data_IF_798151946181
#
_entry.id   IF_798151946181
#
_cell.length_a   1.000
_cell.length_b   1.000
_cell.length_c   1.000
_cell.angle_alpha   90.00
_cell.angle_beta   90.00
_cell.angle_gamma   90.00
#
_symmetry.space_group_name_H-M   'P 1'
#
loop_
_entity.id
_entity.type
_entity.pdbx_description
1 polymer ?
#
# COMPACT_ATOMS: atom_id res chain seq x y z
N UNK A 1 0.80 34.13 9.43
CA UNK A 1 0.33 34.18 8.13
C UNK A 1 -0.23 32.03 8.07
N UNK A 2 -1.79 31.83 7.35
CA UNK A 2 -1.22 30.24 7.34
C UNK A 2 -0.31 30.09 5.95
N UNK A 3 0.36 28.75 6.38
CA UNK A 3 1.20 28.19 5.31
C UNK A 3 0.26 28.01 4.12
N UNK A 4 0.75 28.38 3.03
CA UNK A 4 0.34 28.19 2.07
C UNK A 4 0.91 26.79 1.24
N UNK A 5 -1.02 26.10 1.41
CA UNK A 5 -1.34 24.81 0.79
C UNK A 5 -0.53 24.40 -0.44
N UNK A 6 0.21 23.03 -0.19
CA UNK A 6 0.34 22.68 -1.37
C UNK A 6 -0.62 22.18 -2.28
N UNK A 7 -0.38 22.70 -3.54
CA UNK A 7 -0.93 22.26 -4.84
C UNK A 7 -0.51 21.05 -5.49
N UNK A 8 -1.99 19.96 -5.60
CA UNK A 8 -1.65 18.36 -6.32
C UNK A 8 -2.19 18.21 -7.41
N UNK A 9 -2.27 17.85 -8.43
CA UNK A 9 -3.05 17.19 -9.23
C UNK A 9 -3.36 15.54 -9.44
N UNK A 10 -4.46 14.99 -10.34
CA UNK A 10 -4.65 13.83 -10.47
C UNK A 10 -5.27 13.49 -11.09
N UNK A 11 -4.28 12.42 -11.80
CA UNK A 11 -4.89 11.46 -12.81
C UNK A 11 -5.12 10.18 -12.79
N UNK A 12 -6.26 9.61 -13.42
CA UNK A 12 -7.14 8.61 -13.23
C UNK A 12 -8.18 8.83 -12.43
N UNK A 13 -9.38 9.41 -12.92
CA UNK A 13 -10.38 9.80 -12.17
C UNK A 13 -11.54 8.68 -11.81
N UNK A 14 -10.92 7.63 -11.32
CA UNK A 14 -12.07 6.97 -10.71
C UNK A 14 -12.45 6.58 -9.31
N UNK A 15 -12.79 5.37 -8.72
CA UNK A 15 -13.27 5.62 -7.50
C UNK A 15 -12.38 5.50 -6.19
N UNK A 16 -11.12 4.70 -6.50
CA UNK A 16 -9.91 5.75 -5.75
C UNK A 16 -9.80 7.14 -5.72
N UNK A 17 -9.41 7.97 -7.06
CA UNK A 17 -9.31 9.57 -6.77
C UNK A 17 -10.33 10.12 -6.28
N UNK A 18 -11.77 9.70 -6.06
CA UNK A 18 -12.25 9.84 -5.37
C UNK A 18 -12.40 10.16 -3.39
N UNK A 19 -11.97 8.89 -3.20
CA UNK A 19 -11.23 8.77 -1.87
C UNK A 19 -10.39 9.55 -1.65
N UNK A 20 -9.71 9.40 -2.71
CA UNK A 20 -8.32 10.76 -1.92
C UNK A 20 -8.71 12.03 -2.11
N UNK A 21 -8.92 12.35 -3.08
CA UNK A 21 -10.20 13.44 -2.96
C UNK A 21 -10.51 13.90 -1.79
N UNK A 22 -11.39 13.19 -1.22
CA UNK A 22 -12.28 13.25 0.04
C UNK A 22 -11.27 13.45 1.31
N UNK A 23 -10.26 12.65 1.64
CA UNK A 23 -9.25 13.01 1.94
C UNK A 23 -8.27 13.90 2.38
N UNK A 24 -7.95 14.11 0.85
CA UNK A 24 -7.72 15.56 0.99
C UNK A 24 -7.86 16.69 1.36
N UNK A 25 -9.68 16.99 0.94
CA UNK A 25 -10.43 17.67 2.01
C UNK A 25 -10.20 18.39 3.03
N UNK A 26 -10.41 17.45 3.68
CA UNK A 26 -9.61 17.75 5.45
C UNK A 26 -8.31 18.00 5.37
N UNK A 27 -7.58 18.23 4.84
CA UNK A 27 -6.10 18.44 5.24
C UNK A 27 -5.97 20.06 5.42
N UNK A 28 -5.27 20.75 6.01
CA UNK A 28 -4.61 21.90 5.81
C UNK A 28 -3.50 21.83 5.19
N UNK A 29 -2.92 21.04 4.42
CA UNK A 29 -1.54 21.16 4.14
C UNK A 29 -1.28 21.03 2.78
N UNK A 30 -2.73 20.49 2.06
CA UNK A 30 -2.66 20.25 0.67
C UNK A 30 -3.79 21.03 0.40
N UNK A 31 -4.20 20.46 -1.11
CA UNK A 31 -5.61 21.11 -2.12
C UNK A 31 -4.75 20.12 -3.45
N UNK A 32 -5.58 19.52 -3.87
CA UNK A 32 -5.82 18.88 -5.41
C UNK A 32 -6.92 19.88 -5.84
N UNK A 33 -6.03 20.70 -7.00
CA UNK A 33 -6.24 22.00 -7.79
C UNK A 33 -6.41 21.53 -9.17
N UNK A 34 -6.74 20.41 -9.65
CA UNK A 34 -6.63 19.50 -11.26
C UNK A 34 -6.98 18.37 -11.52
N UNK A 35 -7.86 17.88 -12.20
CA UNK A 35 -7.76 16.27 -12.89
C UNK A 35 -7.51 16.01 -13.95
N UNK A 36 -7.15 15.21 -14.36
CA UNK A 36 -7.15 14.35 -15.72
C UNK A 36 -7.30 13.32 -15.83
N UNK A 37 -7.99 12.74 -16.91
CA UNK A 37 -8.13 11.64 -17.60
C UNK A 37 -8.58 11.92 -19.01
N UNK A 38 -8.35 10.60 -19.88
CA UNK A 38 -8.82 10.68 -21.43
C UNK A 38 -10.47 10.77 -21.32
N UNK A 39 -11.21 10.24 -20.96
CA UNK A 39 -12.56 10.08 -21.03
C UNK A 39 -12.93 11.55 -20.29
N UNK A 40 -14.00 12.36 -21.33
CA UNK A 40 -14.27 13.80 -21.22
C UNK A 40 -15.64 13.32 -20.28
N UNK A 41 -16.61 12.48 -20.41
CA UNK A 41 -17.90 12.41 -19.35
C UNK A 41 -17.27 11.51 -17.74
N UNK A 42 -15.72 11.61 -17.31
CA UNK A 42 -15.46 11.06 -16.43
C UNK A 42 -14.88 12.26 -15.84
N UNK A 43 -14.55 13.60 -16.56
CA UNK A 43 -13.90 14.86 -16.39
C UNK A 43 -14.75 15.42 -15.55
N UNK A 44 -16.13 15.45 -16.47
CA UNK A 44 -17.35 15.97 -16.35
C UNK A 44 -17.81 15.43 -15.05
N UNK A 45 -18.29 14.20 -14.51
CA UNK A 45 -18.97 13.88 -13.58
C UNK A 45 -18.10 13.91 -12.02
N UNK A 46 -16.44 13.72 -12.81
CA UNK A 46 -15.42 14.04 -11.07
C UNK A 46 -15.40 15.74 -11.10
N UNK A 47 -16.13 16.69 -11.66
CA UNK A 47 -15.88 18.30 -11.85
C UNK A 47 -16.98 18.41 -11.14
N UNK A 48 -18.12 17.61 -11.82
CA UNK A 48 -19.56 17.85 -11.17
C UNK A 48 -19.18 17.61 -9.27
N UNK A 49 -18.97 16.29 -9.22
CA UNK A 49 -18.72 15.51 -8.02
C UNK A 49 -18.05 16.47 -6.77
N UNK A 50 -16.60 16.98 -6.77
CA UNK A 50 -15.53 17.14 -6.20
C UNK A 50 -15.90 18.99 -5.98
N UNK A 51 -15.63 19.79 -7.36
CA UNK A 51 -15.72 20.76 -7.39
C UNK A 51 -14.23 21.15 -8.18
N UNK A 52 -13.70 20.19 -8.59
CA UNK A 52 -12.58 20.22 -8.62
C UNK A 52 -11.90 20.12 -10.57
N UNK A 53 -11.79 20.96 -11.21
CA UNK A 53 -11.45 21.36 -12.66
C UNK A 53 -10.73 20.17 -13.26
N UNK A 54 -11.26 20.22 -14.54
CA UNK A 54 -10.27 18.90 -14.87
C UNK A 54 -10.03 19.34 -16.22
N UNK A 55 -8.59 19.12 -16.30
CA UNK A 55 -8.20 19.56 -17.96
C UNK A 55 -8.94 18.80 -19.21
N UNK A 56 -8.49 19.33 -20.36
CA UNK A 56 -8.69 18.53 -21.60
C UNK A 56 -7.88 17.76 -22.24
N UNK A 57 -6.10 18.02 -21.98
CA UNK A 57 -5.22 17.45 -22.34
C UNK A 57 -3.89 16.82 -21.04
N UNK A 58 -3.28 16.13 -21.04
CA UNK A 58 -2.37 15.66 -20.37
C UNK A 58 -1.56 16.89 -20.18
N UNK A 59 -1.60 17.26 -21.66
CA UNK A 59 -0.32 18.06 -21.71
C UNK A 59 -0.18 19.92 -21.44
N UNK A 60 -1.67 20.26 -21.23
CA UNK A 60 -1.78 21.28 -20.21
C UNK A 60 -1.82 20.91 -18.91
N UNK A 61 -2.58 19.76 -18.43
CA UNK A 61 -2.37 19.56 -16.77
C UNK A 61 -0.94 19.55 -16.66
N UNK A 62 -0.18 18.85 -17.11
CA UNK A 62 1.31 18.79 -16.95
C UNK A 62 2.17 19.83 -16.62
N UNK A 63 1.49 21.30 -18.05
CA UNK A 63 2.52 22.14 -18.04
C UNK A 63 1.99 23.33 -17.02
N UNK A 64 0.70 23.01 -16.22
CA UNK A 64 0.51 23.92 -14.92
C UNK A 64 1.33 24.19 -14.24
N UNK A 65 2.24 25.51 -13.91
CA UNK A 65 3.06 25.65 -12.48
C UNK A 65 2.80 25.51 -11.38
N UNK A 66 1.65 25.33 -11.18
CA UNK A 66 0.86 25.20 -9.46
C UNK A 66 1.17 23.91 -9.12
N UNK A 67 0.95 23.13 -10.20
CA UNK A 67 1.10 21.65 -9.66
C UNK A 67 2.57 21.60 -9.37
N UNK A 68 2.82 20.86 -7.59
CA UNK A 68 4.01 21.02 -7.45
C UNK A 68 4.45 18.56 -7.53
N UNK A 69 3.62 18.09 -7.39
CA UNK A 69 2.93 17.05 -7.44
C UNK A 69 1.95 16.23 -8.19
N UNK A 70 1.99 15.09 -8.62
CA UNK A 70 0.71 14.35 -8.72
C UNK A 70 0.53 12.93 -8.58
N UNK A 71 -0.98 12.79 -8.23
CA UNK A 71 -1.08 11.26 -7.38
C UNK A 71 -2.00 10.92 -8.66
N UNK A 72 -1.36 9.53 -9.08
CA UNK A 72 -1.84 9.03 -9.70
C UNK A 72 -2.59 7.40 -9.09
N UNK A 73 -3.97 7.53 -9.89
CA UNK A 73 -5.04 6.35 -9.54
C UNK A 73 -5.51 5.51 -10.86
N UNK A 74 -4.47 5.73 -11.56
CA UNK A 74 -4.43 4.50 -12.88
C UNK A 74 -4.32 3.28 -13.02
N UNK A 75 -4.74 2.03 -14.40
CA UNK A 75 -4.42 1.02 -13.57
C UNK A 75 -2.91 0.66 -13.70
N UNK A 76 -2.42 -0.44 -13.35
CA UNK A 76 -1.01 -0.70 -12.58
C UNK A 76 0.26 -0.56 -13.76
N UNK A 77 -0.77 -0.99 -15.06
CA UNK A 77 0.28 -0.94 -16.30
C UNK A 77 0.06 0.00 -16.80
N UNK A 78 -0.55 1.34 -16.20
CA UNK A 78 -0.51 2.76 -16.41
C UNK A 78 0.42 3.41 -15.88
N UNK A 79 1.15 2.67 -14.44
CA UNK A 79 1.63 3.68 -13.64
C UNK A 79 3.27 4.35 -14.27
N UNK A 80 4.10 3.25 -14.48
CA UNK A 80 5.35 3.49 -15.73
C UNK A 80 5.27 4.96 -16.54
N UNK A 81 4.42 4.58 -17.59
CA UNK A 81 4.20 5.96 -18.80
C UNK A 81 3.54 6.96 -18.16
N UNK A 82 3.04 7.03 -17.06
CA UNK A 82 2.33 8.49 -16.17
C UNK A 82 3.55 9.04 -15.99
N UNK A 83 3.57 8.23 -15.09
CA UNK A 83 4.97 8.59 -14.01
C UNK A 83 6.12 9.28 -14.41
N UNK A 84 6.88 8.49 -15.62
CA UNK A 84 7.58 9.02 -16.24
C UNK A 84 7.20 10.25 -17.00
N UNK A 85 6.15 10.29 -17.49
CA UNK A 85 5.37 11.92 -18.32
C UNK A 85 5.57 12.94 -17.09
N UNK A 86 5.18 12.58 -15.79
CA UNK A 86 4.90 13.55 -14.64
C UNK A 86 6.01 13.90 -14.22
N UNK A 87 7.47 12.86 -14.27
CA UNK A 87 8.56 13.24 -13.48
C UNK A 87 9.67 14.07 -14.55
N UNK A 88 9.53 14.17 -15.68
CA UNK A 88 9.66 14.57 -17.11
C UNK A 88 9.04 16.32 -16.79
N UNK A 89 8.08 16.20 -16.70
CA UNK A 89 7.44 17.43 -16.21
C UNK A 89 7.97 18.25 -14.88
N UNK A 90 8.77 17.65 -14.23
CA UNK A 90 9.72 18.28 -12.99
C UNK A 90 8.75 18.09 -11.68
N UNK A 91 7.59 17.65 -11.74
CA UNK A 91 6.55 17.26 -10.87
C UNK A 91 6.86 15.94 -10.49
N UNK A 92 6.69 15.51 -8.71
CA UNK A 92 7.10 14.90 -7.49
C UNK A 92 5.89 13.53 -8.46
N UNK A 93 5.70 12.63 -8.19
CA UNK A 93 4.57 11.70 -8.37
C UNK A 93 4.63 10.53 -7.06
N UNK A 94 3.39 10.93 -6.83
CA UNK A 94 3.15 9.95 -6.28
C UNK A 94 1.57 8.72 -7.24
N UNK A 95 2.18 7.74 -6.60
CA UNK A 95 1.48 6.60 -7.33
C UNK A 95 0.89 5.38 -6.47
N UNK A 96 -0.51 5.15 -6.59
CA UNK A 96 -0.94 3.89 -5.64
C UNK A 96 -0.36 2.15 -6.02
N UNK A 97 -0.66 1.66 -4.66
CA UNK A 97 -0.24 0.76 -4.79
C UNK A 97 -0.67 -0.72 -5.34
N UNK A 98 -0.34 -1.51 -6.15
CA UNK A 98 1.29 -1.39 -6.18
C UNK A 98 1.68 -0.64 -7.23
N UNK A 99 3.25 -0.92 -6.89
CA UNK A 99 4.05 0.45 -7.26
C UNK A 99 4.18 0.68 -9.23
N UNK A 100 3.90 -0.62 -9.41
CA UNK A 100 4.19 -0.88 -10.77
C UNK A 100 3.09 -2.17 -11.11
N UNK A 101 2.99 -2.68 -12.17
CA UNK A 101 2.48 -4.31 -12.67
C UNK A 101 3.45 -5.12 -12.86
N UNK A 102 4.54 -4.42 -12.76
CA UNK A 102 6.14 -5.69 -13.00
C UNK A 102 7.15 -5.18 -11.42
N UNK A 103 7.64 -5.81 -11.11
CA UNK A 103 9.04 -5.08 -10.41
C UNK A 103 10.19 -4.55 -11.28
N UNK A 104 10.62 -4.59 -12.88
CA UNK A 104 10.93 -3.87 -13.57
C UNK A 104 10.36 -2.59 -13.50
N UNK A 105 9.26 -2.48 -14.21
CA UNK A 105 8.72 -1.27 -13.91
C UNK A 105 8.74 -0.45 -12.84
N UNK A 106 8.90 -1.16 -11.60
CA UNK A 106 8.51 -0.46 -10.24
C UNK A 106 9.88 0.13 -10.03
N UNK A 107 11.37 -0.75 -10.72
CA UNK A 107 12.43 -0.46 -10.72
C UNK A 107 12.51 0.95 -11.36
N UNK A 108 12.49 1.03 -12.67
CA UNK A 108 12.07 2.16 -13.81
C UNK A 108 11.41 3.38 -12.79
N UNK A 109 10.30 3.43 -12.24
CA UNK A 109 9.51 4.48 -11.47
C UNK A 109 10.99 5.14 -10.67
N UNK A 110 11.50 3.63 -9.39
CA UNK A 110 12.23 4.44 -8.94
C UNK A 110 13.41 5.08 -9.31
N UNK A 111 13.80 4.80 -10.67
CA UNK A 111 14.92 5.32 -11.01
C UNK A 111 14.40 6.59 -11.41
N UNK A 112 12.89 7.29 -11.73
CA UNK A 112 12.74 8.36 -11.93
C UNK A 112 13.16 9.55 -10.89
N UNK A 113 13.51 9.41 -10.10
CA UNK A 113 14.15 9.91 -8.72
C UNK A 113 14.90 10.72 -8.91
N UNK A 114 16.05 10.02 -9.23
CA UNK A 114 17.52 10.04 -9.81
C UNK A 114 17.44 10.92 -11.02
N UNK A 115 16.68 10.38 -12.07
CA UNK A 115 16.90 10.78 -13.69
C UNK A 115 16.29 12.48 -13.69
N UNK A 116 14.74 12.53 -12.77
CA UNK A 116 14.26 13.94 -13.21
C UNK A 116 14.35 14.93 -11.38
N UNK A 117 15.31 14.19 -10.61
CA UNK A 117 15.27 15.01 -9.35
C UNK A 117 14.09 15.40 -8.43
N UNK A 118 13.26 14.32 -9.16
CA UNK A 118 11.80 14.41 -8.62
C UNK A 118 11.25 13.22 -6.84
N UNK A 119 10.63 13.37 -6.10
CA UNK A 119 10.66 12.26 -5.56
C UNK A 119 9.21 11.87 -6.25
N UNK A 120 9.35 10.14 -5.33
CA UNK A 120 8.26 9.04 -5.65
C UNK A 120 7.68 8.73 -4.62
N UNK A 121 6.59 8.49 -4.25
CA UNK A 121 5.73 7.87 -2.85
C UNK A 121 5.23 6.80 -3.54
N UNK A 122 4.80 5.95 -3.06
CA UNK A 122 3.67 4.95 -2.90
C UNK A 122 2.95 4.97 -1.98
N UNK A 123 1.36 4.60 -2.37
CA UNK A 123 0.12 4.61 -1.77
C UNK A 123 0.11 2.97 -0.77
N UNK A 124 1.06 3.06 0.60
CA UNK A 124 1.03 1.99 1.05
C UNK A 124 0.43 2.74 2.30
N UNK A 125 -1.02 2.77 2.45
CA UNK A 125 -1.58 3.84 3.41
C UNK A 125 -1.83 2.70 4.71
N UNK A 126 -1.65 1.38 4.46
CA UNK A 126 -1.91 0.61 5.88
C UNK A 126 -0.94 0.92 7.03
N UNK A 127 0.17 0.98 6.75
CA UNK A 127 1.48 1.58 7.23
C UNK A 127 1.01 2.46 7.88
N UNK A 128 0.33 3.93 8.01
CA UNK A 128 0.04 4.93 8.64
C UNK A 128 -1.42 4.64 9.72
N UNK A 129 -1.83 3.09 9.79
CA UNK A 129 -3.30 3.12 10.28
C UNK A 129 -2.76 3.16 12.00
N UNK A 130 -3.16 3.75 12.84
CA UNK A 130 -2.85 4.19 14.11
C UNK A 130 -2.60 2.80 14.92
N UNK A 131 -2.85 1.80 15.05
CA UNK A 131 -2.59 0.66 15.33
C UNK A 131 -1.24 0.04 14.94
N UNK A 132 -0.82 0.46 13.83
CA UNK A 132 0.49 -0.18 13.27
C UNK A 132 1.56 0.87 13.56
N UNK A 133 1.50 2.11 13.73
CA UNK A 133 1.96 3.51 13.70
C UNK A 133 2.43 2.96 15.50
N UNK A 134 1.61 2.70 16.57
CA UNK A 134 2.11 2.63 17.75
C UNK A 134 2.31 1.20 18.01
N UNK A 135 2.56 0.41 17.48
CA UNK A 135 2.94 -0.99 17.06
C UNK A 135 4.54 -0.86 17.04
N UNK A 136 4.76 0.13 15.49
CA UNK A 136 6.21 0.46 15.68
C UNK A 136 6.90 1.05 16.75
N UNK A 137 6.17 1.92 17.47
CA UNK A 137 6.98 2.89 18.55
C UNK A 137 7.03 1.82 19.84
N UNK A 138 6.59 1.11 20.23
CA UNK A 138 6.74 0.13 20.81
C UNK A 138 8.12 -0.25 20.79
N UNK A 139 7.80 -1.56 19.53
CA UNK A 139 8.91 -1.86 18.99
C UNK A 139 10.35 -0.62 18.90
N UNK A 140 10.58 -0.11 18.72
CA UNK A 140 11.50 0.94 18.68
C UNK A 140 11.90 1.40 20.07
N UNK A 141 10.83 1.70 21.05
CA UNK A 141 11.40 2.05 22.45
C UNK A 141 11.58 0.54 23.05
N UNK A 142 11.73 -0.14 22.45
CA UNK A 142 12.20 -1.53 22.87
C UNK A 142 11.51 -1.99 24.16
N UNK A 143 10.07 -1.75 23.94
CA UNK A 143 9.17 -2.35 24.91
C UNK A 143 9.02 -3.88 25.00
N UNK A 144 8.60 -4.35 23.39
CA UNK A 144 8.66 -5.69 23.17
C UNK A 144 9.39 -6.47 23.19
N UNK A 145 10.68 -6.14 23.35
CA UNK A 145 12.00 -6.41 23.57
C UNK A 145 12.85 -7.11 22.30
N UNK A 146 13.45 -7.65 21.74
CA UNK A 146 13.60 -8.54 20.42
C UNK A 146 12.47 -8.65 20.22
N UNK A 147 12.14 -8.87 18.49
CA UNK A 147 10.96 -9.00 18.23
C UNK A 147 11.51 -10.55 17.06
N UNK A 148 10.98 -11.19 17.42
CA UNK A 148 10.79 -12.95 17.22
C UNK A 148 9.89 -13.88 16.22
N UNK A 149 8.61 -12.95 16.13
CA UNK A 149 7.73 -13.53 15.05
C UNK A 149 6.69 -12.31 14.84
N UNK A 150 6.04 -12.32 14.16
CA UNK A 150 4.65 -11.63 13.48
C UNK A 150 3.85 -12.43 12.78
N UNK A 151 2.40 -12.07 12.67
CA UNK A 151 1.39 -12.55 12.12
C UNK A 151 0.55 -11.60 11.09
N UNK A 152 0.35 -11.38 10.59
CA UNK A 152 -0.73 -10.59 9.71
C UNK A 152 -1.97 -11.05 8.67
N UNK A 153 -3.15 -10.87 9.17
CA UNK A 153 -4.03 -11.24 7.97
C UNK A 153 -4.91 -10.15 7.42
N UNK A 154 -4.93 -10.35 6.15
CA UNK A 154 -5.99 -9.52 5.31
C UNK A 154 -6.72 -10.04 3.80
N UNK A 155 -8.21 -10.20 4.97
CA UNK A 155 -9.70 -11.28 4.16
C UNK A 155 -10.25 -10.64 3.95
N UNK A 156 -11.78 -10.80 3.13
CA UNK A 156 -12.81 -10.34 2.51
C UNK A 156 -13.87 -11.67 1.90
N UNK A 157 -14.45 -11.23 1.29
CA UNK A 157 -15.52 -11.94 0.91
C UNK A 157 -15.12 -11.83 -0.98
N UNK A 158 -14.39 -11.12 -1.41
CA UNK A 158 -14.48 -10.95 -2.62
C UNK A 158 -14.67 -11.97 -3.74
N UNK A 159 -13.83 -12.85 -3.11
CA UNK A 159 -14.34 -14.06 -4.55
C UNK A 159 -15.52 -14.22 -4.88
N UNK A 160 -16.30 -14.43 -4.02
CA UNK A 160 -17.94 -14.61 -3.86
C UNK A 160 -18.88 -13.74 -4.59
N UNK A 161 -17.89 -12.66 -5.04
CA UNK A 161 -18.55 -11.41 -6.22
C UNK A 161 -17.97 -11.24 -7.60
N UNK A 162 -17.38 -12.61 -7.41
CA UNK A 162 -16.22 -12.16 -8.94
C UNK A 162 -16.98 -12.73 -10.18
N UNK A 163 -17.49 -11.77 -11.33
CA UNK A 163 -18.02 -12.01 -12.72
C UNK A 163 -16.52 -11.74 -13.79
N UNK A 164 -16.93 -12.28 -15.03
CA UNK A 164 -15.99 -12.04 -15.50
C UNK A 164 -15.98 -10.22 -16.22
N UNK A 165 -17.12 -9.93 -16.09
CA UNK A 165 -16.30 -8.11 -16.33
C UNK A 165 -15.36 -7.47 -15.69
N UNK A 166 -15.24 -8.13 -14.42
CA UNK A 166 -14.09 -7.68 -13.45
C UNK A 166 -12.32 -8.03 -13.83
N UNK A 167 -11.93 -7.04 -14.00
CA UNK A 167 -10.36 -7.33 -14.47
C UNK A 167 -9.75 -8.15 -13.22
N UNK A 168 -10.33 -8.05 -11.89
CA UNK A 168 -9.47 -9.24 -11.12
C UNK A 168 -9.99 -10.57 -10.89
N UNK A 169 -11.02 -10.89 -12.17
CA UNK A 169 -11.37 -12.24 -12.32
C UNK A 169 -9.83 -13.13 -13.65
N UNK A 170 -9.24 -12.60 -13.89
CA UNK A 170 -8.37 -12.86 -15.05
C UNK A 170 -6.53 -12.89 -14.14
N UNK A 171 -6.20 -14.10 -14.49
CA UNK A 171 -4.81 -14.35 -13.32
C UNK A 171 -3.98 -13.40 -13.94
N UNK A 172 -3.45 -12.82 -15.03
CA UNK A 172 -2.51 -12.08 -15.94
C UNK A 172 -3.00 -10.42 -15.35
N UNK A 173 -4.07 -10.18 -14.86
CA UNK A 173 -4.03 -8.98 -13.98
C UNK A 173 -4.06 -8.78 -12.55
N UNK A 174 -4.74 -10.48 -11.80
CA UNK A 174 -4.52 -9.60 -10.58
C UNK A 174 -4.02 -11.05 -9.93
N UNK A 175 -2.54 -11.72 -10.10
CA UNK A 175 -1.87 -13.02 -10.03
C UNK A 175 -1.93 -13.09 -8.71
N UNK A 176 -2.26 -14.27 -8.80
CA UNK A 176 -2.91 -14.99 -6.88
C UNK A 176 -3.50 -14.35 -6.06
N UNK A 177 -4.45 -13.60 -6.92
CA UNK A 177 -6.26 -12.70 -6.39
C UNK A 177 -5.79 -11.94 -4.71
N UNK A 178 -5.91 -12.60 -3.60
CA UNK A 178 -5.88 -11.79 -2.61
C UNK A 178 -3.87 -11.75 -2.10
N UNK A 179 -3.19 -12.38 -2.58
CA UNK A 179 -2.02 -12.59 -2.32
C UNK A 179 -1.46 -11.20 -2.56
N UNK A 180 -1.57 -10.70 -4.41
CA UNK A 180 -1.16 -9.36 -4.76
C UNK A 180 -2.29 -8.24 -4.74
N UNK A 181 -3.51 -8.40 -4.08
CA UNK A 181 -4.69 -7.31 -3.76
C UNK A 181 -4.57 -6.98 -2.56
N UNK A 182 -4.70 -8.27 -1.22
CA UNK A 182 -5.02 -7.74 0.11
C UNK A 182 -3.36 -7.76 0.85
N UNK A 183 -2.36 -9.39 0.35
CA UNK A 183 -1.29 -9.67 1.45
C UNK A 183 -0.38 -8.45 0.96
N UNK A 184 0.04 -7.42 -0.29
CA UNK A 184 0.54 -6.81 -0.72
C UNK A 184 1.06 -5.82 0.41
N UNK A 185 -0.49 -5.24 1.13
CA UNK A 185 -0.07 -4.45 2.35
C UNK A 185 -0.03 -5.05 3.59
N UNK A 186 0.15 -6.24 4.00
CA UNK A 186 1.03 -6.61 4.74
C UNK A 186 2.48 -7.01 4.54
N UNK A 187 3.13 -7.24 3.65
CA UNK A 187 3.94 -7.43 3.25
C UNK A 187 5.00 -6.01 3.40
N UNK A 188 4.11 -5.34 3.15
CA UNK A 188 5.02 -3.40 3.53
C UNK A 188 4.61 -3.57 4.79
N UNK A 189 3.44 -3.38 5.24
CA UNK A 189 3.89 -3.28 7.03
C UNK A 189 4.64 -4.11 7.86
N UNK A 190 4.52 -5.46 7.42
CA UNK A 190 5.45 -6.33 8.37
C UNK A 190 6.92 -6.03 7.68
N UNK A 191 7.26 -5.72 6.61
CA UNK A 191 8.50 -5.07 6.22
C UNK A 191 8.73 -3.58 7.22
N UNK A 192 8.39 -2.75 7.15
CA UNK A 192 8.22 -1.59 8.09
C UNK A 192 8.87 -2.11 9.66
N UNK A 193 7.47 -3.09 10.20
CA UNK A 193 7.42 -3.38 11.86
C UNK A 193 9.07 -4.08 11.87
N UNK A 194 9.42 -4.99 10.58
CA UNK A 194 10.25 -6.45 11.17
C UNK A 194 11.82 -6.05 10.66
N UNK A 195 11.43 -4.66 9.35
CA UNK A 195 13.07 -4.47 8.68
C UNK A 195 12.97 -5.53 7.44
N UNK A 196 14.16 -5.86 6.99
CA UNK A 196 14.30 -6.22 6.15
C UNK A 196 14.04 -8.09 5.54
N UNK A 197 12.96 -8.05 4.96
CA UNK A 197 12.71 -9.81 4.06
C UNK A 197 13.62 -10.18 3.59
N UNK A 198 14.17 -11.29 3.88
CA UNK A 198 15.34 -11.66 3.01
C UNK A 198 14.63 -13.13 2.58
N UNK A 199 13.57 -13.86 2.95
CA UNK A 199 12.93 -15.34 2.14
C UNK A 199 11.57 -15.45 2.62
N UNK A 200 10.84 -16.00 1.23
CA UNK A 200 9.51 -16.05 0.93
C UNK A 200 9.32 -17.22 0.70
N UNK A 201 8.20 -18.10 1.36
CA UNK A 201 7.71 -19.36 0.97
C UNK A 201 5.98 -19.36 0.79
N UNK A 202 5.03 -19.87 -0.28
CA UNK A 202 3.65 -19.13 -0.07
C UNK A 202 3.27 -20.27 -0.54
N UNK A 203 2.01 -21.19 -0.21
CA UNK A 203 1.15 -21.51 -0.73
C UNK A 203 -0.20 -20.74 -1.28
N UNK A 204 -0.92 -21.52 -2.30
CA UNK A 204 -2.30 -20.90 -2.46
C UNK A 204 -3.58 -22.19 -2.91
N UNK A 205 -4.84 -21.90 -2.83
CA UNK A 205 -5.61 -22.80 -3.75
C UNK A 205 -6.94 -21.91 -3.69
N UNK A 206 -8.02 -22.53 -4.35
CA UNK A 206 -9.06 -22.12 -4.48
C UNK A 206 -9.97 -22.75 -4.27
N UNK A 207 -10.78 -22.02 -3.36
CA UNK A 207 -12.43 -22.83 -2.55
C UNK A 207 -13.44 -22.47 -2.87
N UNK A 208 -13.81 -21.09 -3.83
CA UNK A 208 -14.77 -20.39 -3.97
C UNK A 208 -15.29 -21.29 -4.95
N UNK A 209 -16.60 -21.07 -5.36
CA UNK A 209 -17.51 -22.08 -6.63
C UNK A 209 -17.32 -21.18 -8.02
N UNK A 210 -16.69 -20.07 -7.63
CA UNK A 210 -16.72 -18.94 -8.65
C UNK A 210 -16.43 -19.73 -9.75
N UNK A 211 -16.12 -19.33 -11.27
CA UNK A 211 -14.99 -19.86 -12.21
C UNK A 211 -14.05 -18.68 -12.56
N UNK A 212 -13.56 -17.79 -11.64
CA UNK A 212 -12.33 -16.75 -11.74
C UNK A 212 -10.77 -18.07 -12.04
N UNK A 213 -10.16 -17.19 -12.86
CA UNK A 213 -8.70 -17.71 -12.75
C UNK A 213 -7.52 -17.53 -11.92
N UNK A 214 -8.00 -16.90 -11.01
CA UNK A 214 -7.33 -16.57 -9.77
C UNK A 214 -7.57 -17.33 -8.21
N UNK A 215 -6.45 -17.78 -7.70
CA UNK A 215 -6.72 -18.24 -6.46
C UNK A 215 -7.19 -17.40 -5.33
N UNK A 216 -7.88 -17.74 -4.49
CA UNK A 216 -8.68 -17.39 -3.38
C UNK A 216 -8.05 -16.96 -2.16
N UNK A 217 -7.25 -18.20 -2.04
CA UNK A 217 -6.76 -18.28 -0.42
C UNK A 217 -4.87 -18.17 -0.84
N UNK A 218 -4.25 -17.55 0.49
CA UNK A 218 -2.94 -17.50 0.13
C UNK A 218 -2.06 -17.71 1.39
N UNK A 219 -1.60 -18.35 1.60
CA UNK A 219 -0.28 -18.52 3.08
C UNK A 219 0.86 -18.14 2.70
N UNK A 220 1.55 -17.46 3.21
CA UNK A 220 2.99 -16.80 2.90
C UNK A 220 3.59 -16.64 4.24
N UNK A 221 5.00 -17.38 3.99
CA UNK A 221 5.89 -17.72 5.39
C UNK A 221 6.95 -16.54 4.89
N UNK A 222 7.46 -15.67 5.88
CA UNK A 222 8.68 -14.56 5.51
C UNK A 222 9.97 -14.70 6.34
N UNK A 223 11.12 -14.47 6.37
CA UNK A 223 12.50 -14.71 6.85
C UNK A 223 12.62 -13.32 6.84
N UNK A 224 13.27 -13.00 7.98
CA UNK A 224 13.51 -11.53 7.72
C UNK A 224 15.28 -11.35 8.23
N UNK A 225 15.60 -10.51 7.84
CA UNK A 225 17.69 -10.32 8.36
C UNK A 225 17.77 -10.41 9.51
N UNK A 226 17.15 -9.90 10.41
CA UNK A 226 17.02 -10.04 11.91
C UNK A 226 16.99 -11.62 12.75
N UNK A 227 16.63 -12.14 11.78
CA UNK A 227 16.49 -13.76 12.11
C UNK A 227 14.97 -14.18 12.76
N UNK A 228 14.28 -12.67 12.89
CA UNK A 228 12.47 -13.37 13.02
C UNK A 228 11.66 -13.77 11.80
N UNK A 229 10.90 -14.51 12.04
CA UNK A 229 9.66 -15.13 11.38
C UNK A 229 8.36 -14.60 10.96
N UNK A 230 7.84 -14.21 9.85
CA UNK A 230 6.71 -14.06 10.06
C UNK A 230 5.70 -15.36 8.99
N UNK A 231 4.28 -14.72 9.44
CA UNK A 231 3.63 -15.30 7.86
C UNK A 231 2.44 -14.07 7.91
N UNK A 232 1.56 -14.35 6.33
CA UNK A 232 0.84 -13.53 6.13
C UNK A 232 -0.56 -14.41 5.44
N UNK A 233 -1.39 -14.37 5.81
CA UNK A 233 -2.74 -15.19 5.54
C UNK A 233 -3.46 -14.00 4.51
N UNK A 234 -4.17 -14.32 3.81
CA UNK A 234 -4.86 -13.33 2.82
C UNK A 234 -6.09 -14.46 2.10
N UNK A 235 -7.76 -14.20 1.95
CA UNK A 235 -8.27 -15.05 1.71
C UNK A 235 -9.77 -13.84 0.96
N UNK A 236 -10.07 -14.52 -0.17
CA UNK A 236 -11.38 -13.75 -0.77
C UNK A 236 -12.46 -14.54 -0.71
N UNK A 237 -12.69 -15.67 0.44
CA UNK A 237 -13.75 -16.31 0.38
C UNK A 237 -14.60 -16.58 2.37
N UNK A 238 -13.71 -15.33 3.45
CA UNK A 238 -13.78 -15.24 4.66
C UNK A 238 -14.55 -13.67 4.83
N UNK A 239 -15.43 -14.16 5.76
CA UNK A 239 -15.69 -12.90 6.27
C UNK A 239 -14.33 -11.26 6.77
N UNK A 240 -14.45 -10.13 6.51
CA UNK A 240 -13.65 -9.20 6.58
C UNK A 240 -12.77 -8.99 7.50
N UNK A 241 -11.32 -9.25 7.60
CA UNK A 241 -10.75 -8.84 8.84
C UNK A 241 -9.11 -8.12 7.94
N UNK A 242 -8.84 -7.18 8.51
CA UNK A 242 -7.33 -6.88 9.07
C UNK A 242 -6.90 -6.71 10.50
N UNK A 243 -5.88 -7.48 10.47
CA UNK A 243 -4.66 -7.81 11.74
C UNK A 243 -3.58 -7.90 11.77
N UNK A 244 -2.87 -7.23 12.93
CA UNK A 244 -1.09 -7.89 12.94
C UNK A 244 -1.29 -7.89 14.42
N UNK A 245 -0.06 -9.11 14.38
CA UNK A 245 -0.03 -9.60 15.75
C UNK A 245 2.15 -9.43 15.74
N UNK A 246 2.51 -8.98 16.58
CA UNK A 246 3.76 -9.07 16.67
C UNK A 246 4.02 -9.38 18.28
N UNK A 247 5.50 -10.24 18.40
CA UNK A 247 5.82 -11.18 19.33
C UNK A 247 7.10 -10.99 19.73
N UNK A 248 7.31 -10.20 20.43
CA UNK A 248 9.01 -9.79 21.09
C UNK A 248 9.27 -10.46 21.97
N UNK A 249 10.72 -10.81 23.01
CA UNK A 249 10.65 -11.40 24.20
C UNK A 249 10.74 -11.05 25.16
N UNK A 250 9.44 -9.71 25.32
CA UNK A 250 8.93 -9.37 26.66
C UNK A 250 7.83 -9.13 26.60
N UNK A 251 6.97 -8.96 25.45
CA UNK A 251 5.70 -8.94 25.25
C UNK A 251 5.26 -8.73 23.60
N UNK A 252 3.88 -8.90 23.68
CA UNK A 252 3.31 -8.87 22.21
C UNK A 252 2.50 -7.60 22.06
N UNK A 253 2.14 -7.41 20.56
CA UNK A 253 1.17 -6.29 20.27
C UNK A 253 0.16 -6.84 19.60
N UNK A 254 -1.20 -6.84 18.98
CA UNK A 254 -2.01 -7.23 18.93
C UNK A 254 -2.89 -5.78 18.32
N UNK A 255 -2.77 -5.97 17.18
CA UNK A 255 -3.81 -5.12 16.15
C UNK A 255 -4.79 -5.69 15.50
N UNK A 256 -6.14 -5.37 15.13
CA UNK A 256 -7.29 -5.86 14.87
C UNK A 256 -7.96 -4.46 14.18
N UNK A 257 -8.84 -4.46 12.91
CA UNK A 257 -10.09 -3.71 12.59
C UNK A 257 -10.69 -4.84 12.09
N UNK A 258 -11.95 -4.16 12.60
CA UNK A 258 -13.34 -4.30 11.63
C UNK A 258 -13.63 -4.00 10.55
N UNK A 259 -13.34 -5.07 9.17
CA UNK A 259 -13.77 -4.94 7.68
C UNK A 259 -14.80 -4.06 7.62
N UNK A 260 -16.19 -3.59 8.38
CA UNK A 260 -17.32 -3.36 8.05
C UNK A 260 -17.05 -1.32 7.91
N UNK A 261 -15.74 -1.29 8.67
CA UNK A 261 -15.50 0.54 8.66
C UNK A 261 -14.78 0.88 7.31
N UNK A 262 -14.08 -0.35 6.62
CA UNK A 262 -12.83 0.31 6.03
C UNK A 262 -13.24 1.37 5.08
N UNK A 263 -14.54 1.84 4.43
CA UNK A 263 -15.04 2.81 3.76
C UNK A 263 -15.46 4.25 4.01
N UNK A 264 -15.08 4.28 5.72
CA UNK A 264 -14.91 5.43 7.00
C UNK A 264 -13.47 5.55 7.43
N UNK A 265 -12.42 5.46 6.83
CA UNK A 265 -10.92 5.77 7.20
C UNK A 265 -10.94 6.52 8.85
N UNK A 266 -11.70 7.63 8.72
CA UNK A 266 -11.44 8.63 9.41
C UNK A 266 -12.42 8.04 11.15
N UNK A 267 -12.71 6.88 11.06
CA UNK A 267 -13.82 6.30 11.98
C UNK A 267 -13.20 4.82 12.42
N UNK A 268 -11.86 4.53 11.44
CA UNK A 268 -10.76 2.80 12.29
C UNK A 268 -10.89 2.94 13.05
N UNK A 269 -10.98 3.84 13.78
CA UNK A 269 -9.87 3.36 15.15
C UNK A 269 -10.91 3.23 16.22
N UNK A 270 -12.61 3.95 15.67
CA UNK A 270 -13.49 3.24 16.69
C UNK A 270 -13.77 1.22 17.04
N UNK A 271 -13.76 0.77 15.88
CA UNK A 271 -13.97 -0.88 16.23
C UNK A 271 -12.64 -1.35 16.35
N UNK A 272 -11.48 -0.56 16.15
CA UNK A 272 -10.13 -1.45 15.84
C UNK A 272 -10.23 -1.80 17.46
N UNK A 273 -9.24 -2.73 17.78
CA UNK A 273 -8.54 -3.26 18.86
C UNK A 273 -7.06 -3.39 18.70
N UNK A 274 -6.37 -2.55 20.06
CA UNK A 274 -4.93 -2.38 20.02
C UNK A 274 -4.67 -3.08 21.83
N UNK A 275 -4.37 -4.47 21.73
CA UNK A 275 -3.90 -4.40 23.10
C UNK A 275 -2.56 -4.54 23.34
N UNK A 276 -1.51 -4.44 24.29
CA UNK A 276 -0.35 -4.98 24.56
C UNK A 276 -0.60 -5.98 25.82
N UNK A 277 0.11 -7.57 26.01
CA UNK A 277 0.31 -8.23 26.43
C UNK A 277 1.67 -8.07 27.14
N UNK A 278 2.20 -8.05 28.55
CA UNK A 278 3.78 -7.79 28.45
C UNK A 278 3.80 -9.78 29.42
N UNK A 279 5.14 -10.02 29.31
CA UNK A 279 5.65 -11.08 29.41
C UNK A 279 5.45 -11.97 30.10
N UNK A 280 6.06 -12.64 31.21
CA UNK A 280 6.16 -13.37 32.41
C UNK A 280 4.99 -13.21 33.65
N UNK A 281 5.55 -11.60 33.35
CA UNK A 281 4.48 -10.83 34.83
C UNK A 281 3.24 -10.35 34.56
N UNK A 282 3.23 -10.55 33.29
CA UNK A 282 1.89 -10.15 32.06
C UNK A 282 0.68 -10.85 31.92
N UNK A 283 1.40 -12.40 32.10
CA UNK A 283 0.23 -13.83 31.48
C UNK A 283 -1.40 -13.46 31.93
N UNK A 284 -2.16 -13.42 31.36
CA UNK A 284 -3.50 -13.58 31.08
C UNK A 284 -3.88 -11.73 31.51
N UNK A 285 -3.08 -11.08 31.42
CA UNK A 285 -3.44 -9.26 31.41
C UNK A 285 -3.08 -8.54 30.34
N UNK A 286 -4.21 -8.51 29.50
CA UNK A 286 -4.22 -7.41 28.44
C UNK A 286 -4.13 -6.15 28.56
N UNK A 287 -3.67 -5.23 28.04
CA UNK A 287 -3.68 -3.80 28.31
C UNK A 287 -4.01 -3.39 27.25
N UNK A 288 -5.54 -2.69 27.58
CA UNK A 288 -6.32 -2.80 25.87
C UNK A 288 -5.56 -1.28 25.74
N UNK A 289 -5.43 -0.61 24.76
CA UNK A 289 -4.64 0.54 23.87
C UNK A 289 -5.89 1.28 23.22
N UNK A 290 -5.99 2.51 24.31
CA UNK A 290 -7.38 3.26 23.09
C UNK A 290 -6.38 3.74 22.02
N UNK A 291 -6.89 3.81 20.62
CA UNK A 291 -6.19 4.32 19.49
C UNK A 291 -6.56 5.85 19.23
N UNK A 292 -5.96 6.88 18.68
CA UNK A 292 -5.93 8.41 18.61
C UNK A 292 -7.11 8.17 16.94
N UNK A 293 -7.82 9.54 16.99
CA UNK A 293 -8.65 9.34 15.83
C UNK A 293 -7.27 9.69 14.66
N UNK A 294 -7.68 9.30 13.21
CA UNK A 294 -6.70 9.42 12.49
C UNK A 294 -7.23 9.18 10.86
N UNK A 295 -6.57 9.56 9.81
CA UNK A 295 -7.48 9.29 8.41
C UNK A 295 -6.15 9.05 8.10
N UNK A 296 -5.80 7.27 7.57
CA UNK A 296 -4.56 7.05 6.81
C UNK A 296 -4.52 7.63 5.60
N UNK A 297 -5.48 7.84 4.77
CA UNK A 297 -5.41 8.45 3.78
C UNK A 297 -5.26 10.25 3.45
N UNK A 298 -5.61 10.46 4.60
CA UNK A 298 -4.86 12.05 4.27
C UNK A 298 -3.47 12.34 5.27
N UNK A 299 -3.03 11.57 6.36
CA UNK A 299 -1.88 11.80 6.14
C UNK A 299 -0.87 11.22 5.42
N UNK A 300 -1.17 9.76 4.34
CA UNK A 300 -0.63 10.01 3.60
C UNK A 300 0.08 11.11 2.53
N UNK A 301 -1.17 11.82 1.75
CA UNK A 301 -1.26 12.68 1.35
C UNK A 301 -0.76 13.78 1.56
N UNK A 302 -0.64 14.24 3.21
CA UNK A 302 -0.14 15.26 4.12
C UNK A 302 1.73 14.80 3.68
N UNK A 303 2.06 13.17 3.78
CA UNK A 303 3.33 13.02 3.37
C UNK A 303 3.71 13.26 2.00
N UNK A 304 3.13 13.10 1.21
CA UNK A 304 3.39 13.15 -0.06
C UNK A 304 3.48 14.74 -0.34
N UNK A 305 2.31 15.71 0.35
CA UNK A 305 2.56 17.24 0.24
C UNK A 305 4.00 17.33 0.87
N UNK A 306 4.14 17.41 2.13
CA UNK A 306 5.73 17.54 2.48
C UNK A 306 6.72 17.21 1.66
N UNK A 307 6.43 15.99 1.07
CA UNK A 307 8.02 15.61 -0.07
C UNK A 307 7.98 16.74 -0.93
N UNK A 308 6.53 17.06 -1.36
CA UNK A 308 6.56 18.04 -2.51
C UNK A 308 7.40 19.24 -1.98
N UNK A 309 7.03 19.72 -0.89
CA UNK A 309 7.49 21.22 -0.77
C UNK A 309 8.80 20.90 0.01
N UNK A 310 9.46 19.91 0.43
CA UNK A 310 10.67 20.06 0.70
C UNK A 310 11.93 19.42 -0.04
N UNK A 311 11.56 18.90 -0.86
CA UNK A 311 12.19 17.81 -1.42
C UNK A 311 12.89 16.25 -0.82
N UNK A 312 12.46 16.81 0.15
CA UNK A 312 12.70 15.33 0.92
C UNK A 312 12.35 14.13 0.87
N UNK A 313 12.95 12.81 0.60
CA UNK A 313 12.52 11.55 0.21
C UNK A 313 11.39 11.23 1.64
N UNK A 314 10.00 10.98 0.76
CA UNK A 314 8.99 10.26 1.91
C UNK A 314 9.46 9.29 2.61
N UNK A 315 8.46 8.81 3.71
CA UNK A 315 8.07 7.55 4.25
C UNK A 315 7.85 6.54 3.73
N UNK A 316 7.01 6.63 2.75
CA UNK A 316 6.77 5.73 1.76
C UNK A 316 7.25 5.72 0.48
N UNK A 317 8.44 5.06 0.15
CA UNK A 317 9.55 5.21 -0.83
C UNK A 317 8.92 4.26 -1.76
N UNK A 318 9.43 4.76 -3.04
CA UNK A 318 9.50 3.88 -4.01
C UNK A 318 10.49 2.29 -3.65
N UNK A 319 11.46 2.83 -3.28
CA UNK A 319 11.90 1.04 -2.57
C UNK A 319 11.15 0.21 -1.94
N UNK A 320 10.40 0.92 -1.09
CA UNK A 320 9.30 0.30 -0.19
C UNK A 320 8.37 -0.39 -0.94
N UNK A 321 7.83 0.25 -2.13
CA UNK A 321 6.62 -0.17 -2.95
C UNK A 321 7.11 -1.25 -3.79
N UNK A 322 8.55 -1.51 -4.38
CA UNK A 322 9.50 -2.27 -4.81
C UNK A 322 9.57 -3.44 -4.12
N UNK A 323 10.17 -3.75 -2.82
CA UNK A 323 9.96 -4.52 -2.03
C UNK A 323 8.77 -5.04 -1.90
N UNK A 324 8.03 -4.81 -1.57
CA UNK A 324 6.38 -5.13 -1.70
C UNK A 324 6.03 -5.96 -2.74
N UNK A 325 6.36 -5.54 -4.13
CA UNK A 325 6.24 -6.62 -5.42
C UNK A 325 7.45 -7.34 -5.22
N UNK A 326 8.50 -7.31 -4.67
CA UNK A 326 9.23 -8.20 -4.87
C UNK A 326 8.82 -9.77 -4.14
N UNK A 327 8.44 -9.53 -2.85
CA UNK A 327 7.96 -10.39 -2.09
C UNK A 327 7.02 -10.83 -3.09
N UNK A 328 5.88 -10.29 -3.30
CA UNK A 328 4.59 -10.84 -4.30
C UNK A 328 4.95 -11.69 -4.64
N UNK A 329 6.37 -10.97 -5.87
CA UNK A 329 6.96 -12.03 -7.03
C UNK A 329 7.45 -13.26 -6.62
N UNK A 330 8.20 -13.36 -4.92
CA UNK A 330 9.20 -14.32 -4.80
C UNK A 330 8.17 -15.22 -4.11
N UNK A 331 6.28 -14.87 -3.46
CA UNK A 331 5.40 -16.09 -3.11
C UNK A 331 4.48 -16.65 -4.11
N UNK A 332 4.72 -16.12 -5.33
CA UNK A 332 3.99 -16.42 -6.70
C UNK A 332 5.06 -17.64 -7.07
N UNK A 333 6.28 -17.11 -7.33
CA UNK A 333 7.50 -18.23 -7.48
C UNK A 333 7.45 -19.67 -6.57
N UNK A 334 7.65 -18.82 -5.50
CA UNK A 334 7.17 -20.38 -4.09
C UNK A 334 6.16 -20.99 -4.49
N UNK A 335 4.80 -20.71 -5.01
CA UNK A 335 3.71 -21.12 -4.99
C UNK A 335 3.86 -22.50 -6.37
N UNK A 336 4.55 -21.51 -7.40
CA UNK A 336 4.43 -22.55 -8.70
C UNK A 336 5.84 -23.82 -8.35
N UNK A 337 6.54 -23.40 -7.52
CA UNK A 337 7.69 -24.64 -6.86
C UNK A 337 7.66 -25.13 -5.72
N UNK A 338 5.84 -25.54 -5.53
CA UNK A 338 5.05 -26.20 -4.46
C UNK A 338 5.73 -25.68 -3.35
N UNK A 339 6.26 -24.42 -2.77
CA UNK A 339 6.28 -24.32 -1.68
C UNK A 339 7.55 -24.50 -1.05
N UNK A 340 8.52 -24.32 -2.33
CA UNK A 340 9.63 -24.30 -1.89
C UNK A 340 10.31 -22.46 -1.66
N UNK A 341 11.02 -22.50 -0.71
CA UNK A 341 11.71 -20.82 -0.38
C UNK A 341 12.38 -20.39 -1.63
N UNK A 342 11.95 -18.50 -1.64
CA UNK A 342 12.58 -18.02 -2.57
C UNK A 342 13.23 -16.95 -2.66
N UNK A 343 14.64 -16.04 -2.29
CA UNK A 343 14.83 -15.40 -1.54
C UNK A 343 14.55 -13.69 -2.40
N UNK A 344 14.47 -12.54 -1.54
CA UNK A 344 14.44 -11.42 -2.45
C UNK A 344 15.71 -11.08 -3.32
N UNK A 345 16.59 -11.29 -2.88
CA UNK A 345 18.30 -11.52 -3.99
C UNK A 345 17.68 -11.84 -5.49
N UNK A 346 17.24 -13.21 -5.49
CA UNK A 346 17.12 -13.68 -6.72
C UNK A 346 16.39 -13.32 -7.42
N UNK A 347 14.96 -13.04 -6.77
CA UNK A 347 14.09 -11.83 -7.82
C UNK A 347 14.23 -10.61 -8.15
N UNK A 348 14.85 -9.73 -7.21
CA UNK A 348 15.43 -8.71 -7.37
C UNK A 348 16.56 -8.36 -8.19
N UNK A 349 17.51 -9.21 -8.12
CA UNK A 349 18.76 -9.82 -8.83
C UNK A 349 18.48 -9.96 -10.05
N UNK A 350 17.55 -10.53 -10.55
CA UNK A 350 16.97 -10.94 -12.05
C UNK A 350 16.03 -9.58 -12.55
N UNK A 351 15.73 -8.97 -11.91
CA UNK A 351 14.81 -7.93 -12.46
C UNK A 351 15.64 -6.87 -12.66
N UNK A 352 16.55 -6.72 -12.20
CA UNK A 352 17.99 -5.76 -12.31
C UNK A 352 18.39 -6.10 -13.49
N UNK A 353 19.00 -7.46 -13.96
CA UNK A 353 19.35 -7.80 -15.15
C UNK A 353 18.39 -7.93 -16.16
N UNK A 354 17.28 -8.09 -15.91
CA UNK A 354 16.38 -7.43 -17.41
C UNK A 354 16.31 -6.34 -17.53
N UNK A 355 16.87 -5.10 -16.89
CA UNK A 355 17.35 -3.70 -17.10
C UNK A 355 18.62 -2.92 -17.64
N UNK A 356 19.73 -3.91 -17.15
CA UNK A 356 20.59 -3.70 -17.86
C UNK A 356 21.01 -4.18 -19.09
#
# INVERSE_FOLDING_TARGET
MAAQKVKLGIIGLGRWARVLTRAAKTSDQLEIVSGFTRTPEKRDAFTKETGIACTASQEAFLADPAIKGVILTVPNEMHLPVAEAVAKAGKHVYTEKPIADTLENGLRIEALEKKYNVRVMVGHSARLLKGTRLIKQAIDAGELGRVVFMEANFSNERALELDPSQWRWYRDRAPGGPLSQLAVHQFDSLHYLGGEITEVSSIASKLSPVGAEVDDQSMTTLRFASGALGYVGASWTSPGIYSIRVFGQKGLMHYEIDFGTWDTPSKLHEPSLLYIQRGKDGYGKREVIKLPPGDMFRDELELFASACATGKLPELTARDGNVAVAVVNAALRSIDRKGQAVTLDEVMGEARRKLA
#
